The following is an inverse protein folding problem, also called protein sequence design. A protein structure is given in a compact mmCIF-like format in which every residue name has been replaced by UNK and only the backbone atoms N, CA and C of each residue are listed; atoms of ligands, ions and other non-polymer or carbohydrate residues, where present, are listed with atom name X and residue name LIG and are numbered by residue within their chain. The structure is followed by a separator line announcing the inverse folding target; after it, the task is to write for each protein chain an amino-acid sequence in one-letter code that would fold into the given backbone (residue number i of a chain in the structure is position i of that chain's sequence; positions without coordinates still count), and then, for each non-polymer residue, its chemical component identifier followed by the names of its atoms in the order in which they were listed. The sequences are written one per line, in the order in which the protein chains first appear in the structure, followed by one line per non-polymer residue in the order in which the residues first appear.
data_IF_663798629334
#
_entry.id   IF_663798629334
#
_cell.length_a   1.000
_cell.length_b   1.000
_cell.length_c   1.000
_cell.angle_alpha   90.00
_cell.angle_beta   90.00
_cell.angle_gamma   90.00
#
_symmetry.space_group_name_H-M   'P 1'
#
loop_
_entity.id
_entity.type
_entity.pdbx_description
1 polymer ?
#
# COMPACT_ATOMS: atom_id res chain seq x y z
N UNK A 1 6.99 -10.16 -13.30
CA UNK A 1 5.70 -9.52 -14.37
C UNK A 1 5.61 -8.22 -12.68
N UNK A 2 5.27 -7.23 -13.05
CA UNK A 2 5.37 -5.85 -12.17
C UNK A 2 4.08 -6.30 -11.85
N UNK A 3 3.80 -6.12 -10.13
CA UNK A 3 2.47 -6.48 -9.91
C UNK A 3 1.24 -5.20 -10.30
N UNK A 4 0.39 -5.02 -9.60
CA UNK A 4 -0.44 -4.33 -10.29
C UNK A 4 -0.92 -3.89 -8.76
N UNK A 5 -1.16 -2.14 -9.10
CA UNK A 5 -1.64 -1.43 -7.94
C UNK A 5 -2.37 -2.12 -6.70
N UNK A 6 -3.38 -2.67 -7.78
CA UNK A 6 -4.61 -3.09 -6.46
C UNK A 6 -4.23 -4.91 -5.66
N UNK A 7 -3.04 -5.42 -6.43
CA UNK A 7 -3.04 -6.55 -5.84
C UNK A 7 -1.61 -5.64 -4.60
N UNK A 8 -0.83 -4.55 -4.25
CA UNK A 8 -0.20 -3.81 -3.11
C UNK A 8 -1.15 -3.71 -1.99
N UNK A 9 -2.33 -3.07 -2.81
CA UNK A 9 -3.02 -2.91 -1.62
C UNK A 9 -4.31 -3.91 -1.50
N UNK A 10 -4.49 -4.94 -1.80
CA UNK A 10 -4.90 -6.45 -1.20
C UNK A 10 -3.63 -6.63 0.24
N UNK A 11 -2.48 -6.76 -0.40
CA UNK A 11 -1.35 -6.93 0.69
C UNK A 11 -1.43 -6.09 1.84
N UNK A 12 -1.57 -4.92 1.77
CA UNK A 12 -2.11 -3.92 3.02
C UNK A 12 -2.56 -4.30 3.73
N UNK A 13 -4.24 -4.52 3.12
CA UNK A 13 -5.39 -4.47 3.57
C UNK A 13 -5.09 -6.40 4.89
N UNK A 14 -4.22 -7.07 4.14
CA UNK A 14 -4.32 -8.14 4.58
C UNK A 14 -3.07 -8.36 6.08
N UNK A 15 -2.84 -7.84 6.15
CA UNK A 15 -1.66 -6.87 7.00
C UNK A 15 -2.26 -6.15 8.39
N UNK A 16 -3.50 -5.13 7.82
CA UNK A 16 -4.18 -4.71 8.89
C UNK A 16 -4.25 -3.43 8.28
N UNK A 17 -3.72 -3.02 7.10
CA UNK A 17 -3.58 -1.50 6.65
C UNK A 17 -5.04 -1.25 6.42
N UNK A 18 -6.10 0.28 6.98
CA UNK A 18 -6.89 0.54 6.46
C UNK A 18 -6.91 2.04 5.76
N UNK A 19 -7.78 1.72 4.54
CA UNK A 19 -7.91 3.17 3.65
C UNK A 19 -8.02 4.35 4.36
N UNK A 20 -7.69 5.66 4.83
CA UNK A 20 -7.95 6.26 5.20
C UNK A 20 -8.47 7.77 4.39
N UNK A 21 -8.44 7.34 3.04
CA UNK A 21 -8.54 8.30 2.39
C UNK A 21 -7.60 8.84 1.81
N UNK A 22 -8.01 10.10 0.78
CA UNK A 22 -7.01 10.56 -0.25
C UNK A 22 -7.87 11.37 -1.29
N UNK A 23 -7.17 12.21 -1.79
CA UNK A 23 -7.15 13.01 -2.88
C UNK A 23 -7.34 12.11 -4.55
N UNK A 24 -8.35 11.79 -5.43
CA UNK A 24 -7.88 11.57 -6.44
C UNK A 24 -7.50 10.31 -6.46
N UNK A 25 -6.51 9.62 -7.41
CA UNK A 25 -5.98 8.57 -7.22
C UNK A 25 -5.20 7.77 -6.07
N UNK A 26 -5.23 9.13 -5.16
CA UNK A 26 -3.98 9.32 -4.08
C UNK A 26 -4.54 8.63 -2.59
N UNK A 27 -4.07 6.91 -2.03
CA UNK A 27 -4.67 6.83 -0.93
C UNK A 27 -4.26 6.50 0.03
N UNK A 28 -4.22 6.47 1.11
CA UNK A 28 -3.30 6.74 2.40
C UNK A 28 -3.72 5.36 3.10
N UNK A 29 -3.25 4.23 3.39
CA UNK A 29 -2.89 3.38 4.30
C UNK A 29 -2.32 3.68 5.50
N UNK A 30 -3.11 3.18 6.60
CA UNK A 30 -2.45 3.25 7.92
C UNK A 30 -3.09 2.20 8.53
N UNK A 31 -1.97 1.92 9.50
CA UNK A 31 -1.63 0.35 10.40
C UNK A 31 -2.35 1.06 12.06
N UNK A 32 -2.76 0.04 12.58
CA UNK A 32 -3.10 0.65 14.14
C UNK A 32 -2.00 0.98 14.85
N UNK A 33 -0.80 0.36 14.33
CA UNK A 33 0.64 0.38 15.25
C UNK A 33 1.28 1.46 14.77
N UNK A 34 0.42 2.53 13.55
CA UNK A 34 1.51 3.69 13.26
C UNK A 34 1.94 3.65 11.96
N UNK A 35 2.12 2.89 11.61
CA UNK A 35 3.09 2.78 9.38
C UNK A 35 1.78 3.33 8.96
N UNK A 36 2.66 4.31 8.14
CA UNK A 36 1.69 4.84 7.13
C UNK A 36 2.14 4.45 5.43
N UNK A 37 1.23 4.50 4.76
CA UNK A 37 1.90 4.39 3.13
C UNK A 37 0.91 4.76 2.32
N UNK A 38 1.12 5.81 1.13
CA UNK A 38 0.17 6.17 0.10
C UNK A 38 0.72 5.39 -0.97
N UNK A 39 -0.51 5.11 -1.47
CA UNK A 39 -0.55 4.52 -2.39
C UNK A 39 -1.12 5.45 -4.03
N UNK A 40 -0.39 6.02 -4.90
CA UNK A 40 -1.45 6.85 -5.97
C UNK A 40 -1.12 5.81 -6.98
N UNK A 41 -1.61 6.52 -8.01
CA UNK A 41 -2.16 5.61 -9.60
C UNK A 41 -3.12 4.69 -9.37
N UNK A 42 -3.54 4.54 -10.51
CA UNK A 42 -4.95 3.87 -11.09
C UNK A 42 -4.52 2.21 -10.61
N UNK A 43 -5.86 1.31 -10.03
CA UNK A 43 -5.87 0.03 -9.60
C UNK A 43 -5.38 -0.88 -10.44
N UNK A 44 -5.50 -0.96 -11.96
CA UNK A 44 -4.64 -1.63 -12.58
C UNK A 44 -3.80 -1.10 -13.54
N UNK A 45 -3.24 0.16 -13.03
CA UNK A 45 -1.75 0.30 -13.15
C UNK A 45 -1.42 -0.68 -12.40
N UNK A 46 0.41 -0.88 -13.14
CA UNK A 46 1.16 -1.65 -12.44
C UNK A 46 2.11 -1.33 -11.61
N UNK A 47 2.21 -1.84 -10.62
CA UNK A 47 3.12 -0.72 -9.49
C UNK A 47 4.47 -0.32 -10.11
N UNK A 48 5.08 0.83 -9.29
CA UNK A 48 6.69 0.70 -9.41
C UNK A 48 7.40 0.14 -8.63
N UNK A 49 8.81 -0.22 -8.72
CA UNK A 49 9.52 -1.07 -8.35
C UNK A 49 9.80 -0.19 -6.58
N UNK A 50 9.69 0.91 -6.28
CA UNK A 50 9.25 2.19 -5.44
C UNK A 50 8.52 1.33 -4.14
N UNK A 51 7.04 1.59 -5.17
CA UNK A 51 5.98 1.60 -4.73
C UNK A 51 5.95 -0.57 -3.86
N UNK A 52 6.21 -1.42 -4.45
CA UNK A 52 6.50 -2.71 -4.15
C UNK A 52 7.15 -2.84 -2.93
N UNK A 53 8.61 -1.78 -2.80
CA UNK A 53 9.22 -2.11 -1.73
C UNK A 53 9.20 -1.06 -0.44
N UNK A 54 8.32 -0.29 -0.65
CA UNK A 54 8.03 0.65 0.22
C UNK A 54 6.54 -0.45 1.30
N UNK A 55 5.76 -0.94 0.23
CA UNK A 55 4.67 -1.71 0.51
C UNK A 55 5.36 -3.38 1.53
N UNK A 56 6.15 -3.59 0.90
CA UNK A 56 6.89 -4.71 1.55
C UNK A 56 7.52 -4.51 3.14
N UNK A 57 8.46 -2.88 3.19
CA UNK A 57 8.96 -2.89 3.96
C UNK A 57 7.64 -1.90 5.21
N UNK A 58 6.40 -1.78 4.67
CA UNK A 58 5.88 -1.25 5.89
C UNK A 58 5.04 -2.35 6.56
N UNK A 59 4.76 -3.36 5.83
CA UNK A 59 4.32 -4.63 6.16
C UNK A 59 4.99 -5.26 7.28
N UNK A 60 6.36 -5.50 6.64
CA UNK A 60 7.29 -5.90 7.84
C UNK A 60 7.31 -5.00 9.04
N UNK A 61 7.43 -3.76 8.87
CA UNK A 61 7.36 -3.23 10.18
C UNK A 61 6.28 -3.57 10.95
N UNK A 62 4.84 -3.42 10.52
CA UNK A 62 4.05 -3.90 11.48
C UNK A 62 3.55 -4.84 11.86
N UNK A 63 4.36 -6.12 11.52
CA UNK A 63 4.61 -7.49 12.23
C UNK A 63 5.43 -7.31 13.53
N UNK A 64 6.36 -6.46 13.72
CA UNK A 64 6.85 -6.25 14.57
C UNK A 64 6.89 -5.77 16.11
#
# INVERSE_FOLDING_TARGET
MPRKLRQLIADLERAGFVNRGGKGSHRNYEHLKGQRVTISGQLGADARHYQEKQVRQKIEESRK
#
